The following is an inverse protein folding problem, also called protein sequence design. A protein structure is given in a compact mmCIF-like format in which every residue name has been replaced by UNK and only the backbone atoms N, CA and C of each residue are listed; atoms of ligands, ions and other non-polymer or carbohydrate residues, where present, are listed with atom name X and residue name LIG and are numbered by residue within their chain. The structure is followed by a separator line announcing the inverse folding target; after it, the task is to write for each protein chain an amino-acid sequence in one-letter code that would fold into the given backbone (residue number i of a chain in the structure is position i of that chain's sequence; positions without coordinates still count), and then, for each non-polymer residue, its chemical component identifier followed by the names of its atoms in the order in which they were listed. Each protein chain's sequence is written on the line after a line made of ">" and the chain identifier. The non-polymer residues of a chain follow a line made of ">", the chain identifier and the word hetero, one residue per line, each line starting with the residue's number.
data_IF_934600433519
#
_entry.id   IF_934600433519
#
_cell.length_a   1.000
_cell.length_b   1.000
_cell.length_c   1.000
_cell.angle_alpha   90.00
_cell.angle_beta   90.00
_cell.angle_gamma   90.00
#
_symmetry.space_group_name_H-M   'P 1'
#
loop_
_entity.id
_entity.type
_entity.pdbx_description
1 polymer ?
#
# COMPACT_ATOMS: atom_id res chain seq x y z
N UNK A 1 0.90 5.31 17.31
CA UNK A 1 1.92 6.66 17.37
C UNK A 1 3.07 6.87 18.60
N UNK A 2 4.11 7.01 17.81
CA UNK A 2 5.44 7.42 18.82
C UNK A 2 5.37 8.55 19.07
N UNK A 3 5.50 9.12 20.27
CA UNK A 3 5.48 10.44 20.61
C UNK A 3 6.51 11.27 20.60
N UNK A 4 7.67 10.45 19.94
CA UNK A 4 8.36 11.49 19.15
C UNK A 4 9.00 10.63 17.78
N UNK A 5 9.57 12.06 17.32
CA UNK A 5 10.49 11.76 16.03
C UNK A 5 11.77 11.00 16.15
N UNK A 6 12.09 9.70 15.06
CA UNK A 6 13.58 9.10 15.15
C UNK A 6 14.26 10.08 15.82
N UNK A 7 14.49 11.18 15.47
CA UNK A 7 15.87 12.12 15.76
C UNK A 7 15.49 12.91 17.00
N UNK A 8 14.34 13.16 17.36
CA UNK A 8 13.97 13.56 18.88
C UNK A 8 14.42 12.31 19.92
N UNK A 9 13.89 10.89 19.31
CA UNK A 9 14.48 9.89 20.20
C UNK A 9 15.87 9.67 20.42
N UNK A 10 16.60 9.96 19.30
CA UNK A 10 18.34 9.67 19.61
C UNK A 10 18.98 11.28 20.16
N UNK A 11 17.95 12.22 20.00
CA UNK A 11 18.76 13.96 20.89
C UNK A 11 18.31 13.24 22.36
N UNK A 12 16.89 12.93 22.61
CA UNK A 12 17.14 12.46 24.23
C UNK A 12 17.53 11.25 24.78
N UNK A 13 17.84 10.68 23.67
CA UNK A 13 18.83 9.29 24.22
C UNK A 13 20.51 9.88 24.42
N UNK A 14 20.77 10.58 23.86
CA UNK A 14 22.30 10.85 23.77
C UNK A 14 22.00 11.86 25.61
N UNK A 15 21.52 12.54 25.79
CA UNK A 15 21.41 13.57 26.87
C UNK A 15 21.12 12.49 28.03
N UNK A 16 20.40 11.56 28.31
CA UNK A 16 20.54 10.47 29.15
C UNK A 16 18.40 10.97 29.71
N UNK A 17 18.01 11.69 28.86
CA UNK A 17 16.46 11.91 28.99
C UNK A 17 15.63 10.46 29.08
N UNK A 18 16.24 9.64 28.04
CA UNK A 18 15.32 8.57 28.00
C UNK A 18 15.91 7.50 28.45
N UNK A 19 15.09 6.26 29.52
CA UNK A 19 15.44 5.11 29.58
C UNK A 19 15.83 3.91 28.78
N UNK A 20 16.46 3.11 28.62
CA UNK A 20 16.62 2.15 27.96
C UNK A 20 15.55 1.72 27.39
N UNK A 21 14.55 1.39 28.08
CA UNK A 21 13.22 0.66 27.61
C UNK A 21 12.67 1.43 26.76
N UNK A 22 12.51 2.96 27.47
CA UNK A 22 11.64 4.22 26.50
C UNK A 22 12.20 4.31 25.32
N UNK A 23 13.48 4.41 24.65
CA UNK A 23 13.53 4.21 23.60
C UNK A 23 13.70 3.33 22.61
N UNK A 24 14.24 2.26 23.16
CA UNK A 24 13.13 1.08 22.69
C UNK A 24 12.18 0.94 22.52
N UNK A 25 10.96 1.26 23.12
CA UNK A 25 9.92 1.48 22.92
C UNK A 25 9.45 2.46 21.60
N UNK A 26 9.93 3.95 21.95
CA UNK A 26 9.72 4.49 20.71
C UNK A 26 10.03 4.49 19.46
N UNK A 27 11.06 3.37 19.20
CA UNK A 27 11.90 2.86 18.06
C UNK A 27 11.38 1.99 17.66
N UNK A 28 10.51 1.01 18.30
CA UNK A 28 9.67 0.12 17.74
C UNK A 28 8.17 0.52 17.15
N UNK A 29 7.68 1.60 18.21
CA UNK A 29 6.57 2.20 17.67
C UNK A 29 6.57 2.70 16.00
N UNK A 30 7.97 3.97 16.15
CA UNK A 30 8.48 3.93 14.78
C UNK A 30 8.85 3.20 13.59
N UNK A 31 9.35 2.21 13.79
CA UNK A 31 9.35 1.03 13.07
C UNK A 31 7.85 0.51 12.23
N UNK A 32 7.24 0.11 13.79
CA UNK A 32 5.81 -0.38 13.28
C UNK A 32 5.03 0.36 12.32
N UNK A 33 5.05 2.03 12.64
CA UNK A 33 4.42 2.80 11.81
C UNK A 33 5.05 2.83 10.38
N UNK A 34 6.26 2.51 10.28
CA UNK A 34 6.87 3.17 9.19
C UNK A 34 6.46 1.73 8.35
N UNK A 35 6.38 0.64 9.21
CA UNK A 35 6.07 -0.22 8.13
C UNK A 35 4.80 -0.61 7.33
N UNK A 36 3.89 0.07 8.31
CA UNK A 36 2.41 0.17 7.86
C UNK A 36 2.30 0.80 6.67
N UNK A 37 2.95 2.13 6.75
CA UNK A 37 3.29 2.79 5.49
C UNK A 37 3.68 2.15 4.30
N UNK A 38 4.48 1.74 4.53
CA UNK A 38 5.07 0.78 3.35
C UNK A 38 4.59 -0.25 2.42
N UNK A 39 3.68 -0.68 3.35
CA UNK A 39 2.27 -2.03 3.26
C UNK A 39 1.23 -1.43 2.73
N UNK A 40 0.97 -0.30 2.97
CA UNK A 40 0.12 0.18 2.06
C UNK A 40 0.53 0.81 0.95
N UNK A 41 1.77 1.57 0.90
CA UNK A 41 2.37 2.38 -0.47
C UNK A 41 2.22 0.90 -1.66
N UNK A 42 2.89 -0.52 -0.88
CA UNK A 42 2.94 -1.90 -2.22
C UNK A 42 1.62 -1.87 -1.82
N UNK A 43 0.46 -2.38 -1.33
CA UNK A 43 -0.31 -2.34 -1.97
C UNK A 43 -1.00 -1.38 -3.13
N UNK A 44 -1.28 0.01 -2.79
CA UNK A 44 -1.11 0.76 -3.84
C UNK A 44 -0.73 0.81 -5.15
N UNK A 45 1.04 0.29 -5.09
CA UNK A 45 1.30 -0.07 -6.29
C UNK A 45 0.91 -1.43 -6.96
N UNK A 46 0.79 -2.46 -6.43
CA UNK A 46 -0.07 -3.45 -6.65
C UNK A 46 -1.25 -3.26 -7.56
N UNK A 47 -2.20 -2.63 -6.57
CA UNK A 47 -3.65 -2.16 -7.21
C UNK A 47 -3.23 -0.96 -8.42
N UNK A 48 -2.88 -0.39 -8.37
CA UNK A 48 -2.37 0.36 -9.73
C UNK A 48 -2.12 -0.41 -10.04
N UNK A 49 -1.44 -1.20 -10.72
CA UNK A 49 -0.73 -2.26 -11.51
C UNK A 49 -2.14 -3.19 -11.79
N UNK A 50 -3.35 -2.62 -12.79
CA UNK A 50 -4.28 -3.48 -13.33
C UNK A 50 -3.31 -3.94 -14.31
N UNK A 51 -3.82 -5.53 -14.76
CA UNK A 51 -3.27 -5.93 -16.03
C UNK A 51 -3.93 -5.31 -17.26
N UNK A 52 -3.39 -5.06 -17.98
CA UNK A 52 -4.47 -4.64 -19.13
C UNK A 52 -5.01 -5.71 -19.89
N UNK A 53 -6.26 -5.65 -19.26
CA UNK A 53 -7.44 -6.40 -19.97
C UNK A 53 -7.55 -6.10 -20.93
N UNK A 54 -7.18 -6.68 -22.18
CA UNK A 54 -7.52 -5.96 -23.38
C UNK A 54 -9.00 -7.21 -24.11
N UNK A 55 -9.71 -5.45 -24.09
CA UNK A 55 -11.04 -6.07 -24.20
C UNK A 55 -10.99 -6.63 -25.86
N UNK A 56 -10.88 -7.79 -25.90
CA UNK A 56 -11.58 -8.69 -27.57
C UNK A 56 -12.62 -7.64 -27.44
N UNK A 57 -13.44 -7.07 -28.65
CA UNK A 57 -14.76 -7.09 -28.47
C UNK A 57 -15.51 -8.34 -28.63
N UNK A 58 -16.17 -8.61 -27.81
CA UNK A 58 -17.42 -9.49 -27.63
C UNK A 58 -17.86 -9.84 -29.59
N UNK A 59 -17.53 -10.97 -30.28
CA UNK A 59 -17.95 -11.58 -31.35
C UNK A 59 -20.07 -10.52 -31.37
N UNK A 60 -20.04 -10.52 -32.24
CA UNK A 60 -21.19 -9.66 -32.29
C UNK A 60 -22.41 -10.88 -32.85
N UNK A 61 -23.78 -10.55 -31.94
CA UNK A 61 -24.62 -11.65 -32.75
C UNK A 61 -24.89 -11.84 -33.72
N UNK A 62 -24.54 -13.10 -34.45
CA UNK A 62 -25.13 -12.78 -35.66
C UNK A 62 -26.41 -12.96 -36.06
N UNK A 63 -27.07 -11.62 -36.17
CA UNK A 63 -28.43 -11.76 -37.20
C UNK A 63 -28.91 -13.08 -37.86
N UNK A 64 -29.70 -13.72 -37.45
CA UNK A 64 -30.16 -14.75 -38.55
C UNK A 64 -30.82 -13.85 -39.74
N UNK A 65 -30.01 -14.30 -40.83
CA UNK A 65 -30.28 -14.10 -42.01
C UNK A 65 -31.64 -14.24 -42.62
N UNK A 66 -32.47 -13.12 -42.95
CA UNK A 66 -33.73 -13.33 -43.55
C UNK A 66 -33.95 -13.57 -44.80
N UNK A 67 -33.56 -14.82 -45.63
CA UNK A 67 -33.55 -15.33 -46.64
C UNK A 67 -34.47 -16.61 -46.91
N UNK A 68 -35.10 -17.14 -45.95
CA UNK A 68 -36.31 -18.18 -46.29
C UNK A 68 -37.61 -17.72 -46.43
N UNK A 69 -38.27 -17.13 -47.44
CA UNK A 69 -39.56 -16.60 -47.66
C UNK A 69 -39.12 -16.75 -48.92
N UNK A 70 -39.43 -17.62 -49.87
CA UNK A 70 -39.89 -17.51 -51.26
C UNK A 70 -40.53 -19.16 -51.94
#
# INVERSE_FOLDING_TARGET
>A
MAAYSLETVLLKWEKGELSPEQAIGQTLLLVQELAERVGNLEKRLVAGARPFVEQRPSPEPHAPSSKDIL
#
